data_IF_402958241530
#
_entry.id   IF_402958241530
#
_cell.length_a   1.000
_cell.length_b   1.000
_cell.length_c   1.000
_cell.angle_alpha   90.00
_cell.angle_beta   90.00
_cell.angle_gamma   90.00
#
_symmetry.space_group_name_H-M   'P 1'
#
loop_
_entity.id
_entity.type
_entity.pdbx_description
1 polymer ?
#
# COMPACT_ATOMS: atom_id res chain seq x y z
N UNK A 1 34.75 36.09 6.50
CA UNK A 1 34.21 36.10 7.37
C UNK A 1 33.01 35.17 7.43
N UNK A 2 33.45 33.67 8.35
CA UNK A 2 32.41 32.55 8.11
C UNK A 2 31.28 33.19 8.81
N UNK A 3 29.92 32.75 7.95
CA UNK A 3 29.00 32.96 8.42
C UNK A 3 28.36 31.43 9.20
N UNK A 4 28.20 31.26 10.47
CA UNK A 4 27.62 30.09 10.81
C UNK A 4 26.06 30.20 11.27
N UNK A 5 25.59 29.07 10.24
CA UNK A 5 24.55 29.15 10.08
C UNK A 5 24.07 27.89 10.99
N UNK A 6 23.25 28.61 12.12
CA UNK A 6 23.00 27.21 13.40
C UNK A 6 21.30 26.75 13.21
N UNK A 7 21.19 25.46 13.25
CA UNK A 7 20.31 24.84 12.63
C UNK A 7 19.27 24.50 13.56
N UNK A 8 19.07 25.01 14.89
CA UNK A 8 18.11 24.50 16.16
C UNK A 8 17.25 25.82 16.77
N UNK A 9 16.94 26.78 15.90
CA UNK A 9 16.08 28.12 16.37
C UNK A 9 14.28 27.51 16.39
N UNK A 10 13.45 27.45 17.84
CA UNK A 10 12.44 27.07 17.46
C UNK A 10 11.14 27.86 16.37
N UNK A 11 10.48 27.03 16.00
CA UNK A 11 9.60 27.94 14.63
C UNK A 11 7.72 28.36 15.86
N UNK A 12 7.24 28.50 14.66
CA UNK A 12 6.25 29.46 15.15
C UNK A 12 5.07 28.54 15.96
N UNK A 13 4.98 27.64 15.37
CA UNK A 13 4.25 26.32 16.04
C UNK A 13 4.97 25.52 17.00
N UNK A 14 5.97 26.09 17.84
CA UNK A 14 6.22 25.11 18.62
C UNK A 14 5.74 25.83 20.12
N UNK A 15 5.02 24.43 20.71
CA UNK A 15 4.48 25.10 22.16
C UNK A 15 5.29 25.35 23.23
N UNK A 16 5.35 26.55 23.98
CA UNK A 16 5.98 26.49 24.96
C UNK A 16 4.96 26.60 25.93
N UNK A 17 4.85 25.51 27.13
CA UNK A 17 4.35 25.74 27.91
C UNK A 17 4.84 26.18 29.11
N UNK A 18 4.50 27.32 30.10
CA UNK A 18 4.84 27.85 30.78
C UNK A 18 3.62 29.00 31.63
N UNK A 19 3.34 28.50 32.51
CA UNK A 19 3.12 29.09 34.17
C UNK A 19 2.35 28.00 34.66
N UNK A 20 2.73 27.68 36.26
CA UNK A 20 1.73 27.75 37.27
C UNK A 20 2.61 26.56 38.48
N UNK A 21 3.63 27.23 39.13
CA UNK A 21 4.54 27.35 40.48
C UNK A 21 4.45 25.98 41.24
N UNK A 22 5.35 25.60 42.09
CA UNK A 22 6.56 25.92 42.75
C UNK A 22 7.53 25.06 43.08
N UNK A 23 8.55 25.65 43.29
CA UNK A 23 9.99 25.04 43.36
C UNK A 23 10.62 23.70 43.44
N UNK A 24 10.77 23.57 41.72
CA UNK A 24 12.26 22.63 41.40
C UNK A 24 13.13 23.80 40.62
N UNK A 25 14.34 23.81 40.52
CA UNK A 25 15.01 24.63 39.47
C UNK A 25 15.03 23.53 38.46
N UNK A 26 14.58 24.02 37.20
CA UNK A 26 14.79 22.91 36.18
C UNK A 26 15.84 21.85 36.64
N UNK A 27 15.87 21.05 36.11
CA UNK A 27 17.47 20.33 35.63
C UNK A 27 17.95 20.62 34.64
N UNK A 28 19.71 21.49 34.85
CA UNK A 28 20.37 22.33 34.26
C UNK A 28 20.88 21.49 33.25
N UNK A 29 20.13 20.25 32.83
CA UNK A 29 20.38 19.24 31.33
C UNK A 29 18.93 19.04 31.07
N UNK A 30 18.39 19.66 31.32
CA UNK A 30 16.67 19.26 30.67
C UNK A 30 16.90 19.76 29.03
N UNK A 31 17.27 19.64 28.28
CA UNK A 31 17.28 20.26 26.70
C UNK A 31 15.36 20.11 26.38
N UNK A 32 15.07 20.99 25.94
CA UNK A 32 13.35 21.12 25.43
C UNK A 32 14.02 20.81 24.21
N UNK A 33 13.95 19.56 23.25
CA UNK A 33 13.96 18.99 22.53
C UNK A 33 12.26 19.94 20.82
N UNK A 34 13.13 20.94 20.66
CA UNK A 34 11.82 21.69 19.79
C UNK A 34 12.48 20.99 18.88
N UNK A 35 11.73 21.33 17.45
CA UNK A 35 12.01 21.27 16.26
C UNK A 35 11.75 19.34 15.67
N UNK A 36 12.81 18.86 14.79
CA UNK A 36 12.98 18.10 14.43
C UNK A 36 13.66 16.66 15.26
N UNK A 37 14.15 17.26 16.34
CA UNK A 37 14.71 16.08 17.20
C UNK A 37 13.63 16.23 18.54
N UNK A 38 12.93 16.91 18.56
CA UNK A 38 11.21 16.82 19.47
C UNK A 38 10.28 15.78 18.83
N UNK A 39 10.09 15.87 17.71
CA UNK A 39 9.48 15.21 16.69
C UNK A 39 10.34 13.54 16.54
N UNK A 40 11.21 13.43 16.57
CA UNK A 40 12.19 11.91 16.49
C UNK A 40 11.73 11.57 17.96
N UNK A 41 12.10 12.17 18.97
CA UNK A 41 12.01 11.36 20.45
C UNK A 41 10.62 11.22 21.04
N UNK A 42 9.36 12.28 20.18
CA UNK A 42 8.43 11.51 20.20
C UNK A 42 7.68 10.42 19.37
N UNK A 43 8.09 10.35 18.22
CA UNK A 43 7.82 9.62 17.43
C UNK A 43 8.26 7.97 17.72
N UNK A 44 9.18 7.75 18.73
CA UNK A 44 10.03 6.07 19.34
C UNK A 44 8.84 6.11 20.39
N UNK A 45 8.30 6.84 20.84
CA UNK A 45 7.19 6.78 22.37
C UNK A 45 5.73 6.32 22.09
N UNK A 46 5.39 7.27 20.82
CA UNK A 46 3.36 7.52 20.28
C UNK A 46 2.81 6.39 19.70
N UNK A 47 2.01 6.01 19.75
CA UNK A 47 0.66 5.01 18.94
C UNK A 47 1.19 5.33 17.68
N UNK A 48 0.24 4.46 16.42
CA UNK A 48 0.45 4.26 15.39
C UNK A 48 -0.14 5.75 14.47
N UNK A 49 -1.31 6.26 15.30
CA UNK A 49 -1.87 7.08 14.70
C UNK A 49 -1.20 8.50 15.23
N UNK A 50 -0.52 8.91 16.12
CA UNK A 50 0.22 9.99 16.43
C UNK A 50 1.61 9.85 15.91
N UNK A 51 2.52 8.58 15.39
CA UNK A 51 3.43 8.99 14.08
C UNK A 51 2.54 8.96 13.10
N UNK A 52 1.52 8.90 12.62
CA UNK A 52 1.23 8.91 11.18
C UNK A 52 1.44 10.39 10.88
N UNK A 53 0.46 11.20 12.20
CA UNK A 53 0.51 12.63 11.66
C UNK A 53 1.83 13.44 12.43
N UNK A 54 2.62 12.73 12.81
CA UNK A 54 4.04 13.19 13.20
C UNK A 54 4.80 13.16 11.43
N UNK A 55 5.11 12.26 10.73
CA UNK A 55 5.25 11.87 9.49
C UNK A 55 4.64 12.81 8.35
N UNK A 56 3.95 13.28 8.69
CA UNK A 56 3.32 14.46 8.14
C UNK A 56 3.92 16.00 8.63
N UNK A 57 3.67 15.94 9.78
CA UNK A 57 4.66 17.51 10.16
C UNK A 57 6.22 17.25 9.89
N UNK A 58 6.99 16.54 9.84
CA UNK A 58 7.97 15.75 9.64
C UNK A 58 8.66 16.79 8.58
N UNK A 59 7.76 16.72 7.13
CA UNK A 59 8.32 16.62 5.84
C UNK A 59 8.24 18.68 5.56
N UNK A 60 8.20 19.37 6.78
CA UNK A 60 7.81 20.72 6.78
C UNK A 60 9.58 21.09 7.43
N UNK A 61 10.41 20.26 7.69
CA UNK A 61 12.33 20.03 7.67
C UNK A 61 13.30 19.64 6.62
N UNK A 62 12.68 19.41 5.72
CA UNK A 62 13.25 18.86 4.63
C UNK A 62 13.72 17.56 4.21
N UNK A 63 15.22 17.82 4.05
CA UNK A 63 16.09 16.03 4.09
C UNK A 63 15.73 15.60 5.67
N UNK A 64 15.85 16.19 6.83
CA UNK A 64 16.08 16.18 8.00
C UNK A 64 14.45 15.04 8.29
N UNK A 65 13.73 15.83 7.51
CA UNK A 65 11.95 15.15 7.73
C UNK A 65 11.98 14.22 6.85
N UNK A 66 12.23 14.15 5.60
CA UNK A 66 12.43 13.01 4.61
C UNK A 66 13.06 11.80 5.28
N UNK A 67 14.67 12.11 6.15
CA UNK A 67 14.78 10.88 6.81
C UNK A 67 14.21 10.09 8.06
N UNK A 68 12.99 10.78 9.02
CA UNK A 68 12.14 10.70 9.34
C UNK A 68 11.42 9.47 8.56
N UNK A 69 10.69 9.82 8.15
CA UNK A 69 9.92 9.42 6.95
C UNK A 69 10.36 8.33 6.61
N UNK A 70 11.59 8.10 6.16
CA UNK A 70 12.65 6.85 5.67
C UNK A 70 12.67 5.83 6.95
N UNK A 71 13.19 6.09 8.06
CA UNK A 71 13.12 5.83 8.91
C UNK A 71 11.97 5.15 9.06
N UNK A 72 10.66 5.16 9.30
CA UNK A 72 9.34 4.99 9.85
C UNK A 72 8.65 3.92 8.48
N UNK A 73 9.78 3.04 7.65
CA UNK A 73 9.47 2.18 6.82
C UNK A 73 9.92 0.84 7.62
N UNK A 74 10.50 1.45 8.65
CA UNK A 74 11.42 0.01 9.71
C UNK A 74 10.19 -0.50 10.94
N UNK A 75 9.02 1.06 10.94
CA UNK A 75 8.26 0.60 12.29
C UNK A 75 7.55 -0.70 12.10
N UNK A 76 7.52 -1.16 13.52
CA UNK A 76 6.42 -2.46 13.71
C UNK A 76 5.00 -2.27 13.47
N UNK A 77 4.83 -1.36 13.11
CA UNK A 77 2.99 -0.62 12.84
C UNK A 77 3.09 -0.78 11.26
N UNK A 78 2.01 -1.69 11.04
CA UNK A 78 2.44 -1.86 9.64
C UNK A 78 1.00 -0.14 8.51
N UNK A 79 0.37 0.09 9.64
CA UNK A 79 -0.32 1.48 9.10
C UNK A 79 0.87 2.97 8.85
N UNK A 80 1.83 2.72 9.87
CA UNK A 80 2.89 3.76 9.65
C UNK A 80 3.90 3.40 8.86
N UNK A 81 4.15 2.23 8.31
CA UNK A 81 4.91 1.54 7.26
C UNK A 81 4.34 2.05 6.05
N UNK A 82 2.87 1.81 5.73
CA UNK A 82 2.52 2.03 4.47
C UNK A 82 1.90 3.41 4.50
N UNK A 83 2.02 4.55 5.44
CA UNK A 83 2.10 5.68 5.36
C UNK A 83 3.07 6.40 5.04
N UNK A 84 3.83 5.99 5.80
CA UNK A 84 5.70 6.11 5.01
C UNK A 84 5.87 5.95 3.48
N UNK A 85 5.57 4.96 2.94
CA UNK A 85 5.86 4.41 1.86
C UNK A 85 4.53 5.48 1.01
N UNK A 86 4.18 5.57 1.02
CA UNK A 86 2.60 6.61 0.27
C UNK A 86 3.25 7.96 0.48
N UNK A 87 3.99 8.20 1.34
CA UNK A 87 4.16 9.62 1.26
C UNK A 87 5.32 9.54 0.34
N UNK A 88 6.62 8.71 0.34
CA UNK A 88 8.01 8.53 -0.15
C UNK A 88 7.85 8.17 -1.94
N UNK A 89 6.74 7.82 -2.26
CA UNK A 89 6.00 7.15 -3.30
C UNK A 89 6.05 8.67 -4.56
N UNK A 90 5.11 9.40 -3.61
CA UNK A 90 5.17 10.23 -4.44
C UNK A 90 5.85 11.75 -4.63
N UNK A 91 7.31 11.42 -4.04
CA UNK A 91 8.40 12.15 -4.24
C UNK A 91 9.44 11.42 -5.50
N UNK A 92 9.71 12.47 -6.45
CA UNK A 92 10.59 12.41 -7.52
C UNK A 92 11.73 12.11 -7.52
N UNK A 93 12.29 11.36 -6.48
CA UNK A 93 13.88 11.55 -6.50
C UNK A 93 14.79 10.08 -6.65
N UNK A 94 15.44 9.68 -7.03
CA UNK A 94 16.22 8.65 -7.61
C UNK A 94 16.36 7.35 -6.09
N UNK A 95 17.09 7.94 -5.08
CA UNK A 95 17.43 7.89 -3.63
C UNK A 95 16.11 6.86 -3.08
N UNK A 96 15.12 7.90 -3.21
CA UNK A 96 13.53 7.06 -2.72
C UNK A 96 13.08 5.64 -3.26
N UNK A 97 13.02 6.02 -4.57
CA UNK A 97 13.12 4.98 -5.40
C UNK A 97 13.95 3.92 -5.05
N UNK A 98 15.03 3.40 -4.81
CA UNK A 98 16.40 2.99 -4.06
C UNK A 98 15.54 2.29 -3.10
N UNK A 99 15.31 3.01 -2.13
CA UNK A 99 15.25 2.48 -0.99
C UNK A 99 13.85 1.85 -0.73
N UNK A 100 12.83 2.25 -1.82
CA UNK A 100 11.33 1.58 -2.14
C UNK A 100 11.59 0.33 -2.23
N UNK A 101 12.13 -0.15 -3.27
CA UNK A 101 12.58 -1.03 -4.00
C UNK A 101 13.67 -2.34 -3.31
N UNK A 102 14.29 -2.09 -2.39
CA UNK A 102 14.72 -2.62 -1.31
C UNK A 102 13.82 -3.07 -0.08
N UNK A 103 12.99 -2.11 0.23
CA UNK A 103 12.19 -2.14 1.47
C UNK A 103 11.12 -3.37 1.55
N UNK A 104 10.34 -3.54 -0.10
CA UNK A 104 9.56 -4.07 -0.20
C UNK A 104 10.00 -5.95 -0.10
N UNK A 105 10.88 -6.43 -0.47
CA UNK A 105 11.54 -7.37 -0.78
C UNK A 105 11.76 -7.52 1.20
N UNK A 106 12.32 -7.35 1.83
CA UNK A 106 12.35 -7.39 3.34
C UNK A 106 11.29 -7.00 4.06
N UNK A 107 10.30 -7.08 3.98
CA UNK A 107 8.88 -7.16 4.94
C UNK A 107 7.80 -8.12 4.36
N UNK A 108 8.25 -9.03 2.79
CA UNK A 108 7.46 -10.13 2.48
C UNK A 108 8.07 -10.85 2.23
N UNK A 109 9.35 -11.58 2.88
CA UNK A 109 9.82 -12.83 2.46
C UNK A 109 8.32 -13.77 2.42
N UNK A 110 9.14 -14.63 1.47
CA UNK A 110 8.30 -15.91 0.78
C UNK A 110 8.68 -16.77 -0.20
N UNK A 111 8.24 -18.00 0.05
CA UNK A 111 8.52 -19.23 -0.94
C UNK A 111 9.01 -18.84 -2.52
N UNK A 112 7.50 -17.98 -2.98
CA UNK A 112 7.38 -16.97 -3.78
C UNK A 112 7.72 -15.68 -3.78
N UNK A 113 9.04 -15.25 -4.41
CA UNK A 113 9.24 -13.96 -4.36
C UNK A 113 8.39 -12.83 -5.44
N UNK A 114 7.42 -11.80 -4.48
CA UNK A 114 6.73 -10.73 -4.43
C UNK A 114 7.39 -9.50 -4.76
N UNK A 115 8.93 -9.39 -4.77
CA UNK A 115 9.39 -8.52 -4.58
C UNK A 115 9.49 -7.48 -6.17
N UNK A 116 9.41 -7.99 -7.24
CA UNK A 116 9.37 -7.18 -8.04
C UNK A 116 8.11 -6.50 -8.88
N UNK A 117 7.01 -7.19 -8.35
CA UNK A 117 5.75 -6.99 -7.76
C UNK A 117 5.33 -5.80 -7.07
N UNK A 118 5.95 -5.95 -5.74
CA UNK A 118 6.19 -4.20 -5.03
C UNK A 118 6.78 -3.86 -5.55
N UNK A 119 7.62 -3.18 -6.22
CA UNK A 119 8.91 -2.54 -7.02
C UNK A 119 7.89 -1.75 -7.89
N UNK A 120 7.33 -2.53 -8.40
CA UNK A 120 6.32 -1.90 -9.87
C UNK A 120 5.25 -1.40 -9.19
N UNK A 121 4.32 -1.83 -8.09
CA UNK A 121 3.64 -0.93 -7.43
C UNK A 121 3.88 -0.02 -6.72
N UNK A 122 5.32 0.35 -6.23
CA UNK A 122 5.72 1.14 -5.45
C UNK A 122 5.97 2.69 -6.41
N UNK A 123 6.85 2.44 -7.23
CA UNK A 123 6.75 3.66 -8.56
C UNK A 123 5.41 3.84 -9.48
N UNK A 124 4.13 3.43 -9.24
CA UNK A 124 3.19 3.55 -9.36
C UNK A 124 3.23 2.96 -11.53
N UNK A 125 3.93 1.92 -11.57
CA UNK A 125 3.92 1.21 -12.65
C UNK A 125 2.80 0.09 -12.59
N UNK A 126 1.50 0.46 -12.58
CA UNK A 126 0.15 0.08 -12.32
C UNK A 126 0.03 -1.18 -13.24
N UNK A 127 0.35 -0.95 -14.96
CA UNK A 127 0.25 -2.12 -15.65
C UNK A 127 1.33 -3.10 -15.83
N UNK A 128 2.81 -2.92 -15.65
CA UNK A 128 3.31 -3.59 -15.17
C UNK A 128 3.27 -5.07 -13.98
N UNK A 129 2.72 -4.45 -12.78
CA UNK A 129 2.86 -4.71 -11.91
C UNK A 129 1.08 -5.99 -11.74
N UNK A 130 0.09 -5.23 -12.88
CA UNK A 130 -0.86 -5.92 -13.37
C UNK A 130 -0.04 -6.98 -13.51
N UNK A 131 0.52 -6.98 -14.74
CA UNK A 131 0.92 -8.15 -15.71
C UNK A 131 2.10 -9.30 -14.89
N UNK A 132 2.60 -8.87 -13.78
CA UNK A 132 3.58 -9.43 -12.64
C UNK A 132 2.50 -10.15 -11.50
N UNK A 133 1.11 -9.36 -11.40
CA UNK A 133 0.56 -10.54 -10.44
C UNK A 133 0.28 -11.32 -11.64
N UNK A 134 -0.36 -11.03 -12.40
CA UNK A 134 -1.15 -12.29 -13.52
C UNK A 134 -0.26 -13.78 -13.56
N UNK A 135 1.66 -13.13 -13.77
CA UNK A 135 2.57 -14.67 -13.92
C UNK A 135 2.88 -15.07 -12.68
N UNK A 136 2.41 -14.52 -11.42
CA UNK A 136 2.84 -15.26 -10.39
C UNK A 136 1.62 -15.58 -10.10
N UNK A 137 0.39 -15.74 -10.07
CA UNK A 137 -1.23 -16.56 -10.00
C UNK A 137 -1.03 -17.43 -10.94
N UNK A 138 -0.21 -17.31 -12.07
CA UNK A 138 -0.07 -18.35 -13.45
C UNK A 138 0.69 -19.08 -12.88
N UNK A 139 1.73 -19.04 -12.73
CA UNK A 139 3.51 -19.52 -12.28
C UNK A 139 2.75 -20.60 -10.38
N UNK A 140 2.38 -19.88 -9.56
CA UNK A 140 1.61 -20.77 -8.24
C UNK A 140 0.47 -21.49 -8.60
N UNK A 141 -0.19 -21.24 -9.55
CA UNK A 141 -1.14 -22.02 -10.11
C UNK A 141 -0.57 -23.78 -11.32
N UNK A 142 0.44 -23.55 -11.54
CA UNK A 142 1.49 -24.56 -12.25
C UNK A 142 1.29 -24.09 -13.60
N UNK A 143 0.52 -23.05 -14.51
CA UNK A 143 0.56 -22.82 -15.48
C UNK A 143 1.10 -21.75 -16.09
N UNK A 144 2.88 -21.84 -15.87
CA UNK A 144 3.58 -20.98 -16.38
C UNK A 144 3.56 -21.10 -17.78
N UNK A 145 3.06 -21.75 -18.95
CA UNK A 145 2.87 -21.55 -20.01
C UNK A 145 0.80 -20.99 -20.27
N UNK A 146 0.73 -20.88 -19.73
CA UNK A 146 -1.08 -20.70 -19.19
C UNK A 146 -1.75 -19.57 -20.04
N UNK A 147 -2.47 -19.26 -20.58
CA UNK A 147 -2.79 -17.93 -20.56
C UNK A 147 -3.89 -17.73 -19.53
N UNK A 148 -4.60 -18.57 -18.75
CA UNK A 148 -5.35 -18.83 -17.97
C UNK A 148 -5.55 -19.45 -16.70
N UNK A 149 -6.11 -18.92 -15.17
CA UNK A 149 -6.18 -19.72 -14.34
C UNK A 149 -7.83 -20.49 -14.55
N UNK A 150 -7.92 -21.98 -13.90
CA UNK A 150 -9.00 -22.57 -13.98
C UNK A 150 -9.38 -22.60 -12.71
N UNK A 151 -10.77 -23.21 -11.89
CA UNK A 151 -10.78 -23.20 -10.82
C UNK A 151 -9.46 -24.20 -9.72
N UNK A 152 -9.47 -25.30 -10.40
CA UNK A 152 -8.28 -26.39 -10.14
C UNK A 152 -6.79 -25.64 -9.51
N UNK A 153 -6.75 -24.65 -10.58
CA UNK A 153 -5.13 -23.73 -10.76
C UNK A 153 -5.34 -22.92 -9.45
N UNK A 154 -6.80 -22.39 -9.10
CA UNK A 154 -7.32 -21.28 -7.83
C UNK A 154 -7.40 -22.34 -6.70
N UNK A 155 -7.74 -23.17 -6.78
CA UNK A 155 -7.90 -24.74 -5.36
C UNK A 155 -6.29 -24.96 -4.45
N UNK A 156 -5.73 -24.53 -6.16
CA UNK A 156 -3.94 -25.07 -5.23
C UNK A 156 -3.09 -23.61 -5.09
N UNK A 157 -3.89 -22.37 -5.75
CA UNK A 157 -3.34 -21.50 -5.04
C UNK A 157 -2.86 -21.62 -3.39
N UNK A 158 -1.52 -21.11 -3.02
CA UNK A 158 -1.39 -21.08 -2.11
C UNK A 158 -2.07 -19.45 -1.17
N UNK A 159 -2.95 -19.40 0.21
CA UNK A 159 -3.34 -18.67 0.21
C UNK A 159 -2.53 -17.39 0.87
N UNK A 160 -1.54 -17.62 1.58
CA UNK A 160 -0.61 -16.81 2.18
C UNK A 160 0.28 -16.13 0.57
N UNK A 161 0.52 -16.17 -0.62
CA UNK A 161 0.71 -15.83 -1.86
C UNK A 161 -0.31 -15.03 -2.41
N UNK A 162 -1.50 -15.24 -1.80
CA UNK A 162 -2.71 -14.56 -2.30
C UNK A 162 -2.39 -13.31 -1.26
N UNK A 163 -2.71 -13.45 -0.42
CA UNK A 163 -2.90 -12.28 0.79
C UNK A 163 -1.44 -11.59 0.72
N UNK A 164 -0.20 -12.00 0.77
CA UNK A 164 1.05 -10.96 0.38
C UNK A 164 0.47 -10.06 -0.92
N UNK A 165 -0.01 -10.80 -2.18
CA UNK A 165 -0.22 -9.96 -3.36
C UNK A 165 -1.50 -8.79 -3.03
N UNK A 166 -2.22 -9.13 -2.30
CA UNK A 166 -3.36 -8.28 -2.31
C UNK A 166 -3.02 -6.70 -1.26
N UNK A 167 -1.96 -7.22 -0.11
CA UNK A 167 -1.50 -6.12 1.11
C UNK A 167 -0.90 -5.16 0.08
N UNK A 168 0.37 -6.19 -0.77
CA UNK A 168 0.81 -5.19 -1.58
C UNK A 168 0.51 -4.50 -2.68
N UNK A 169 -1.42 -4.33 -3.01
CA UNK A 169 -2.19 -3.60 -4.03
C UNK A 169 -2.48 -2.78 -3.39
N UNK A 170 -3.67 -3.17 -2.08
CA UNK A 170 -3.94 -2.44 -0.83
C UNK A 170 -2.93 -1.04 -0.17
N UNK A 171 -1.37 -1.64 0.54
CA UNK A 171 -0.92 -0.35 0.60
C UNK A 171 -0.29 0.33 -0.24
N UNK A 172 -0.09 -0.07 -1.71
CA UNK A 172 0.49 0.80 -2.09
C UNK A 172 -0.85 1.66 -3.24
N UNK A 173 -1.78 1.10 -3.12
CA UNK A 173 -2.96 1.88 -3.43
C UNK A 173 -3.81 2.67 -3.02
N UNK A 174 -3.36 2.87 -1.87
CA UNK A 174 -4.20 3.45 -0.09
C UNK A 174 -6.00 2.70 -0.13
N UNK A 175 -5.71 1.18 -0.04
CA UNK A 175 -7.01 1.00 -0.07
C UNK A 175 -8.39 0.50 -1.06
N UNK A 176 -7.65 1.16 -2.40
CA UNK A 176 -8.26 1.26 -3.46
C UNK A 176 -8.47 0.22 -4.67
N UNK A 177 -7.17 -0.81 -4.44
CA UNK A 177 -7.31 -1.47 -5.53
C UNK A 177 -6.59 -2.82 -4.50
N UNK A 178 -6.60 -4.02 -5.32
CA UNK A 178 -6.29 -5.48 -4.05
C UNK A 178 -7.81 -6.57 -4.47
N UNK A 179 -7.85 -7.30 -4.39
CA UNK A 179 -7.76 -8.61 -4.27
C UNK A 179 -9.45 -8.57 -3.14
N UNK A 180 -9.17 -7.99 -1.81
CA UNK A 180 -10.13 -7.70 -0.96
C UNK A 180 -11.09 -6.64 -1.41
N UNK A 181 -10.82 -5.44 -1.80
CA UNK A 181 -11.25 -4.37 -2.65
C UNK A 181 -12.48 -5.03 -3.31
N UNK A 182 -12.14 -6.05 -4.10
CA UNK A 182 -12.46 -6.97 -5.02
C UNK A 182 -13.76 -7.59 -4.52
N UNK A 183 -13.35 -8.48 -3.35
CA UNK A 183 -14.45 -9.41 -3.07
C UNK A 183 -15.81 -8.39 -2.01
N UNK A 184 -14.98 -7.25 -1.30
CA UNK A 184 -15.61 -6.18 -0.58
C UNK A 184 -17.56 -6.08 -2.01
N UNK A 185 -16.54 -5.35 -3.24
CA UNK A 185 -17.42 -5.15 -4.34
C UNK A 185 -18.29 -6.30 -4.58
N UNK A 186 -18.09 -7.51 -4.75
CA UNK A 186 -18.03 -8.70 -5.50
C UNK A 186 -19.50 -8.96 -4.41
N UNK A 187 -19.18 -8.89 -3.18
CA UNK A 187 -20.66 -9.49 -1.80
C UNK A 187 -21.49 -7.76 -2.16
N UNK A 188 -20.73 -6.58 -2.10
CA UNK A 188 -21.77 -5.18 -2.23
C UNK A 188 -23.33 -5.92 -3.36
N UNK A 189 -22.94 -6.50 -4.36
CA UNK A 189 -23.94 -6.59 -5.74
C UNK A 189 -24.44 -7.59 -5.73
N UNK A 190 -24.42 -8.47 -4.29
CA UNK A 190 -25.13 -9.52 -4.42
C UNK A 190 -24.12 -11.01 -4.38
N UNK A 191 -23.07 -10.89 -4.99
CA UNK A 191 -21.98 -12.02 -5.36
C UNK A 191 -22.13 -12.95 -4.25
N UNK A 192 -22.39 -14.40 -4.54
CA UNK A 192 -21.86 -15.45 -3.40
C UNK A 192 -21.99 -16.52 -4.12
N UNK A 193 -21.83 -17.90 -3.58
CA UNK A 193 -21.61 -19.04 -4.44
C UNK A 193 -22.46 -19.73 -5.50
N UNK A 194 -23.75 -18.85 -5.06
CA UNK A 194 -24.92 -19.16 -6.15
C UNK A 194 -25.12 -18.08 -6.88
N UNK A 195 -24.57 -16.63 -7.39
CA UNK A 195 -24.43 -15.33 -7.81
C UNK A 195 -24.61 -16.17 -9.52
N UNK A 196 -25.63 -15.19 -10.01
CA UNK A 196 -25.86 -15.76 -11.50
C UNK A 196 -24.75 -14.80 -12.34
N UNK A 197 -24.77 -14.44 -13.78
CA UNK A 197 -24.23 -13.70 -14.96
C UNK A 197 -24.86 -12.41 -14.91
N UNK A 198 -25.96 -12.17 -13.83
CA UNK A 198 -26.23 -10.80 -13.75
C UNK A 198 -25.98 -9.95 -12.46
N UNK A 199 -25.35 -10.72 -12.04
CA UNK A 199 -24.28 -10.41 -10.49
C UNK A 199 -22.92 -9.93 -11.01
N UNK A 200 -22.78 -11.20 -12.07
CA UNK A 200 -21.27 -10.78 -12.30
C UNK A 200 -20.97 -9.54 -13.14
N UNK A 201 -22.13 -9.43 -13.85
CA UNK A 201 -21.96 -8.02 -15.01
C UNK A 201 -22.28 -6.55 -13.93
N UNK A 202 -22.84 -6.81 -12.98
CA UNK A 202 -23.40 -6.06 -11.75
C UNK A 202 -21.62 -5.40 -11.44
N UNK A 203 -21.02 -6.61 -10.86
CA UNK A 203 -19.45 -6.52 -10.87
C UNK A 203 -18.78 -5.78 -11.42
N UNK A 204 -18.50 -6.28 -12.71
CA UNK A 204 -17.95 -5.97 -13.45
C UNK A 204 -18.18 -3.99 -14.27
N UNK A 205 -19.43 -3.82 -14.29
CA UNK A 205 -19.90 -2.36 -13.96
C UNK A 205 -19.31 -1.91 -13.23
N UNK A 206 -19.21 -2.32 -11.74
CA UNK A 206 -18.92 -1.54 -10.53
C UNK A 206 -17.47 -0.92 -10.25
N UNK A 207 -16.52 -1.93 -10.89
CA UNK A 207 -15.40 -2.27 -11.67
C UNK A 207 -14.73 -1.41 -12.50
N UNK A 208 -15.41 -0.99 -13.64
CA UNK A 208 -15.65 -0.89 -14.82
C UNK A 208 -14.51 -1.70 -16.13
N UNK A 209 -14.40 -2.88 -15.48
CA UNK A 209 -14.66 -3.57 -16.48
C UNK A 209 -15.06 -4.01 -17.99
N UNK A 210 -16.61 -3.20 -17.33
CA UNK A 210 -17.36 -3.17 -18.31
C UNK A 210 -18.35 -1.72 -18.60
N UNK A 211 -18.29 -1.20 -19.46
CA UNK A 211 -18.83 0.22 -19.48
C UNK A 211 -20.08 0.82 -20.80
N UNK A 212 -21.08 0.96 -20.41
CA UNK A 212 -22.17 1.18 -21.19
C UNK A 212 -22.73 -0.67 -21.69
N UNK A 213 -22.46 -1.27 -21.02
CA UNK A 213 -22.36 -2.86 -21.54
C UNK A 213 -21.45 -3.43 -22.43
N UNK A 214 -20.26 -2.64 -22.59
CA UNK A 214 -19.55 -3.02 -23.26
C UNK A 214 -18.19 -3.43 -22.62
N UNK A 215 -17.75 -4.69 -23.18
CA UNK A 215 -16.55 -5.51 -22.05
C UNK A 215 -14.90 -4.30 -22.65
N UNK A 216 -14.24 -3.90 -21.83
CA UNK A 216 -13.23 -3.39 -21.70
C UNK A 216 -11.98 -4.26 -22.29
N UNK A 217 -11.26 -3.91 -23.31
CA UNK A 217 -9.75 -4.58 -23.93
C UNK A 217 -8.96 -4.41 -22.59
N UNK A 218 -8.22 -5.09 -22.61
CA UNK A 218 -6.83 -5.06 -21.54
C UNK A 218 -6.22 -3.78 -21.64
N UNK A 219 -5.78 -3.63 -23.13
CA UNK A 219 -5.51 -2.01 -23.29
C UNK A 219 -5.90 -0.84 -23.51
N UNK A 220 -7.14 -0.67 -22.89
CA UNK A 220 -7.92 0.26 -22.74
C UNK A 220 -8.35 0.30 -21.51
N UNK A 221 -7.86 -0.46 -20.41
CA UNK A 221 -7.80 -0.20 -18.73
C UNK A 221 -7.00 0.93 -18.39
N UNK A 222 -7.46 1.42 -17.40
CA UNK A 222 -6.80 2.89 -16.54
C UNK A 222 -5.75 2.27 -15.55
N UNK A 223 -4.72 2.27 -16.48
CA UNK A 223 -3.64 1.71 -15.23
C UNK A 223 -3.04 3.02 -14.07
N UNK A 224 -3.86 3.80 -13.67
CA UNK A 224 -3.50 4.98 -12.82
C UNK A 224 -4.38 4.77 -11.04
N UNK A 225 -4.52 5.75 -10.42
CA UNK A 225 -5.00 5.91 -9.51
C UNK A 225 -5.97 6.14 -9.63
N UNK A 226 -7.03 7.15 -10.72
CA UNK A 226 -8.45 7.46 -10.87
C UNK A 226 -9.29 6.81 -11.51
N UNK A 227 -8.51 5.28 -11.63
CA UNK A 227 -9.49 4.51 -11.98
C UNK A 227 -10.16 4.24 -10.64
N UNK A 228 -11.85 3.19 -10.90
CA UNK A 228 -12.56 3.31 -9.86
C UNK A 228 -12.00 2.24 -8.42
N UNK A 229 -12.48 2.35 -7.15
CA UNK A 229 -11.70 1.01 -6.76
C UNK A 229 -12.33 -0.47 -7.43
N UNK A 230 -11.19 -1.68 -6.52
CA UNK A 230 -11.27 -2.82 -7.10
C UNK A 230 -10.98 -2.71 -9.35
N UNK A 231 -10.69 -1.44 -9.29
CA UNK A 231 -10.63 -1.63 -10.72
C UNK A 231 -9.01 -2.57 -11.25
N UNK A 232 -8.13 -3.14 -10.40
CA UNK A 232 -6.94 -3.45 -10.48
C UNK A 232 -6.67 -4.61 -8.89
N UNK A 233 -6.36 -5.79 -9.26
CA UNK A 233 -5.25 -6.55 -10.26
C UNK A 233 -6.69 -6.86 -11.51
N UNK A 234 -6.16 -6.93 -12.54
CA UNK A 234 -7.47 -7.75 -13.60
C UNK A 234 -6.51 -9.03 -13.88
N UNK A 235 -7.06 -9.66 -12.91
CA UNK A 235 -6.89 -11.22 -12.96
C UNK A 235 -6.60 -12.40 -14.52
N UNK A 236 -5.72 -12.97 -14.81
CA UNK A 236 -5.90 -13.97 -15.95
C UNK A 236 -7.14 -14.59 -15.56
N UNK A 237 -8.33 -14.88 -15.35
CA UNK A 237 -9.65 -16.00 -15.17
C UNK A 237 -10.27 -15.59 -16.01
N UNK A 238 -10.24 -17.28 -17.02
CA UNK A 238 -10.87 -17.00 -18.19
C UNK A 238 -11.76 -18.23 -18.68
N UNK A 239 -12.83 -18.50 -19.41
CA UNK A 239 -12.91 -19.28 -19.63
C UNK A 239 -14.99 -19.40 -19.18
N UNK A 240 -16.12 -20.48 -19.11
CA UNK A 240 -16.93 -20.79 -18.92
C UNK A 240 -16.74 -21.55 -17.24
N UNK A 241 -17.57 -20.33 -16.51
CA UNK A 241 -17.33 -20.42 -14.96
C UNK A 241 -16.30 -19.33 -14.30
N UNK A 242 -16.05 -17.94 -14.92
CA UNK A 242 -15.21 -17.09 -14.78
C UNK A 242 -15.98 -16.14 -13.02
N UNK A 243 -17.08 -16.48 -12.88
CA UNK A 243 -17.99 -16.11 -11.41
C UNK A 243 -17.30 -17.20 -10.72
N UNK A 244 -17.13 -18.50 -10.72
CA UNK A 244 -17.40 -19.55 -9.96
C UNK A 244 -15.73 -19.35 -9.47
N UNK A 245 -15.05 -19.05 -10.61
CA UNK A 245 -13.34 -18.82 -10.56
C UNK A 245 -13.52 -18.11 -9.10
N UNK A 246 -14.02 -16.75 -9.50
CA UNK A 246 -13.79 -15.29 -8.52
C UNK A 246 -14.24 -15.71 -7.27
N UNK A 247 -15.22 -16.35 -7.16
CA UNK A 247 -15.54 -16.59 -6.14
C UNK A 247 -14.85 -17.59 -4.77
N UNK A 248 -14.40 -18.64 -5.74
CA UNK A 248 -13.40 -19.69 -5.18
C UNK A 248 -12.40 -18.49 -4.63
N UNK A 249 -11.67 -17.51 -5.54
CA UNK A 249 -10.65 -16.80 -5.33
C UNK A 249 -10.80 -15.84 -3.77
N UNK A 250 -12.02 -15.27 -3.96
CA UNK A 250 -12.37 -14.62 -2.73
C UNK A 250 -12.56 -15.07 -1.38
N UNK A 251 -12.98 -16.55 -1.34
CA UNK A 251 -13.06 -17.50 -0.13
C UNK A 251 -11.61 -17.62 0.25
N UNK A 252 -11.04 -17.83 -0.87
CA UNK A 252 -9.15 -17.93 -0.01
C UNK A 252 -8.91 -16.58 0.54
N UNK A 253 -9.43 -15.71 0.42
CA UNK A 253 -8.76 -14.21 1.56
C UNK A 253 -9.02 -14.62 2.62
N UNK A 254 -10.60 -15.03 2.89
CA UNK A 254 -11.01 -15.29 4.04
C UNK A 254 -10.71 -16.63 5.38
N UNK A 255 -9.42 -16.76 4.77
CA UNK A 255 -8.83 -18.09 4.80
C UNK A 255 -7.76 -18.28 5.31
#
# INVERSE_FOLDING_TARGET
MAVTDTPNQPREYDVVLGGGQILALPPVDGAVLGGIAGLKHRFSRCNAEEKIETLAKALTYGEAGLDLVIQALGDYSEQVRWQAYAILREKAEPRIQKVLKAYLPAIYPGEIDCSRLGGLLAVGNWQAADQETAALMLKAGGRENGTCLKLQDIERLPGKLIQKIDRLWDGCSKGKFGLQVQASIWQSVGGNAKADYSTWYRFCDRVEWRVKNCWIEYNRLQFNLNAPSGHLPFLPVGGFGVDVCLESLFQKLKN
#
